data_IF_957372851504
#
_entry.id   IF_957372851504
#
_cell.length_a   1.000
_cell.length_b   1.000
_cell.length_c   1.000
_cell.angle_alpha   90.00
_cell.angle_beta   90.00
_cell.angle_gamma   90.00
#
_symmetry.space_group_name_H-M   'P 1'
#
loop_
_entity.id
_entity.type
_entity.pdbx_description
1 polymer ?
#
# COMPACT_ATOMS: atom_id res chain seq x y z
N UNK A 1 2.30 -19.42 -6.03
CA UNK A 1 3.49 -18.57 -5.71
C UNK A 1 3.86 -17.98 -6.85
N UNK A 2 4.41 -16.51 -6.61
CA UNK A 2 5.44 -16.66 -7.90
C UNK A 2 6.78 -16.03 -7.19
N UNK A 3 7.60 -16.27 -8.26
CA UNK A 3 9.42 -16.26 -8.35
C UNK A 3 9.38 -14.82 -8.78
N UNK A 4 9.96 -14.28 -7.20
CA UNK A 4 10.86 -12.88 -7.49
C UNK A 4 12.26 -12.79 -8.47
N UNK A 5 12.48 -11.98 -9.16
CA UNK A 5 13.62 -12.17 -9.59
C UNK A 5 14.87 -12.29 -8.74
N UNK A 6 14.93 -11.99 -8.04
CA UNK A 6 15.64 -12.36 -6.96
C UNK A 6 16.27 -13.88 -6.30
N UNK A 7 15.26 -14.93 -7.09
CA UNK A 7 15.09 -15.83 -6.82
C UNK A 7 14.37 -16.54 -5.87
N UNK A 8 13.79 -15.45 -4.71
CA UNK A 8 12.56 -15.96 -3.88
C UNK A 8 11.33 -15.88 -4.05
N UNK A 9 10.78 -16.90 -3.18
CA UNK A 9 8.92 -16.86 -3.78
C UNK A 9 8.25 -15.89 -3.23
N UNK A 10 7.40 -15.65 -3.75
CA UNK A 10 6.39 -14.44 -2.99
C UNK A 10 5.05 -15.89 -3.30
N UNK A 11 4.20 -15.73 -1.88
CA UNK A 11 3.01 -15.76 -1.92
C UNK A 11 2.11 -14.88 -2.67
N UNK A 12 1.26 -15.16 -3.64
CA UNK A 12 0.35 -14.60 -4.52
C UNK A 12 -1.55 -15.31 -4.08
N UNK A 13 -2.02 -14.41 -3.86
CA UNK A 13 -3.17 -15.31 -3.61
C UNK A 13 -4.22 -14.12 -4.79
N UNK A 14 -4.83 -15.08 -5.74
CA UNK A 14 -6.02 -14.12 -6.38
C UNK A 14 -7.24 -13.78 -5.94
N UNK A 15 -7.49 -12.32 -5.86
CA UNK A 15 -8.60 -11.72 -5.34
C UNK A 15 -9.44 -11.44 -6.26
N UNK A 16 -9.11 -11.84 -7.71
CA UNK A 16 -9.82 -10.97 -8.94
C UNK A 16 -11.63 -10.92 -8.75
N UNK A 17 -11.82 -11.89 -7.78
CA UNK A 17 -13.35 -11.81 -7.95
C UNK A 17 -13.51 -10.73 -6.71
N UNK A 18 -13.38 -11.11 -5.43
CA UNK A 18 -13.35 -9.85 -4.48
C UNK A 18 -13.34 -8.36 -4.71
N UNK A 19 -12.28 -7.91 -5.80
CA UNK A 19 -12.07 -6.71 -6.11
C UNK A 19 -12.91 -6.35 -7.38
N UNK A 20 -13.54 -7.28 -7.74
CA UNK A 20 -15.01 -6.68 -9.01
C UNK A 20 -16.10 -6.53 -8.07
N UNK A 21 -16.21 -6.91 -7.00
CA UNK A 21 -17.05 -6.56 -5.93
C UNK A 21 -16.97 -5.65 -5.12
N UNK A 22 -16.11 -5.43 -5.10
CA UNK A 22 -15.58 -4.12 -3.95
C UNK A 22 -15.23 -2.97 -4.87
N UNK A 23 -16.29 -1.93 -4.48
CA UNK A 23 -16.70 -0.75 -4.69
C UNK A 23 -15.00 0.25 -4.70
N UNK A 24 -14.93 1.22 -5.76
CA UNK A 24 -13.41 1.60 -6.29
C UNK A 24 -13.63 2.97 -4.56
N UNK A 25 -12.65 2.81 -3.94
CA UNK A 25 -12.26 3.95 -3.50
C UNK A 25 -12.12 5.31 -4.29
N UNK A 26 -12.39 6.25 -4.56
CA UNK A 26 -12.15 7.27 -5.30
C UNK A 26 -10.89 8.55 -4.46
N UNK A 27 -10.42 7.69 -3.18
CA UNK A 27 -9.47 8.61 -2.38
C UNK A 27 -8.18 9.20 -3.45
N UNK A 28 -8.09 10.53 -3.57
CA UNK A 28 -7.19 11.31 -5.26
C UNK A 28 -5.46 11.05 -4.10
N UNK A 29 -4.69 9.99 -4.89
CA UNK A 29 -3.70 9.34 -5.10
C UNK A 29 -2.67 10.97 -5.90
N UNK A 30 -1.52 11.25 -5.12
CA UNK A 30 -0.84 12.56 -5.27
C UNK A 30 -0.52 12.19 -6.47
N UNK A 31 -0.33 13.69 -7.41
CA UNK A 31 -0.20 13.13 -8.69
C UNK A 31 1.64 13.44 -9.13
N UNK A 32 2.42 12.28 -9.76
CA UNK A 32 3.82 11.71 -9.99
C UNK A 32 4.53 13.10 -10.61
N UNK A 33 3.95 13.74 -11.07
CA UNK A 33 4.64 14.87 -12.14
C UNK A 33 5.28 15.75 -10.71
N UNK A 34 3.91 16.25 -10.18
CA UNK A 34 4.02 17.02 -8.68
C UNK A 34 4.98 16.87 -7.38
N UNK A 35 4.63 15.47 -7.30
CA UNK A 35 5.96 15.15 -6.34
C UNK A 35 7.35 15.14 -6.93
N UNK A 36 8.36 14.93 -8.45
CA UNK A 36 9.22 15.04 -9.23
C UNK A 36 9.55 16.77 -8.65
N UNK A 37 8.91 17.36 -9.34
CA UNK A 37 9.08 18.60 -9.12
C UNK A 37 8.98 19.51 -7.84
N UNK A 38 8.77 18.88 -7.07
CA UNK A 38 8.56 19.27 -5.51
C UNK A 38 10.29 18.97 -4.86
N UNK A 39 10.77 18.64 -5.68
CA UNK A 39 12.46 17.89 -5.47
C UNK A 39 13.35 18.63 -5.41
N UNK A 40 12.87 19.47 -6.83
CA UNK A 40 14.01 20.80 -6.87
C UNK A 40 14.10 21.62 -6.25
N UNK A 41 15.49 22.20 -6.34
CA UNK A 41 15.92 23.12 -4.78
C UNK A 41 16.49 22.62 -3.72
N UNK A 42 16.27 20.68 -3.55
CA UNK A 42 16.68 20.31 -2.39
C UNK A 42 18.17 19.67 -2.87
N UNK A 43 19.19 20.25 -2.03
CA UNK A 43 20.28 19.21 -1.88
C UNK A 43 20.66 17.82 -1.53
N UNK A 44 19.13 17.61 -0.91
CA UNK A 44 19.34 16.19 -0.19
C UNK A 44 18.26 15.13 0.12
N UNK A 45 18.23 14.21 -0.46
CA UNK A 45 17.19 13.33 -0.80
C UNK A 45 17.36 12.11 -0.27
N UNK A 46 16.05 11.67 0.36
CA UNK A 46 16.26 10.29 1.01
C UNK A 46 15.04 9.66 0.87
N UNK A 47 15.07 8.31 0.04
CA UNK A 47 14.13 8.00 0.27
C UNK A 47 13.62 6.24 0.67
N UNK A 48 12.51 6.42 1.57
CA UNK A 48 12.20 5.42 2.19
C UNK A 48 11.10 4.56 1.78
N UNK A 49 11.25 3.42 1.77
CA UNK A 49 10.54 2.33 1.23
C UNK A 49 9.78 1.49 2.72
N UNK A 50 8.42 1.53 2.44
CA UNK A 50 7.76 0.94 4.06
C UNK A 50 8.07 -0.98 3.77
N UNK A 51 8.63 -0.96 5.06
CA UNK A 51 8.76 -2.51 4.95
C UNK A 51 7.36 -3.02 5.22
N UNK A 52 6.61 -3.78 4.18
CA UNK A 52 5.58 -4.93 4.99
C UNK A 52 4.09 -3.71 5.32
N UNK A 53 4.20 -2.24 4.44
CA UNK A 53 3.84 -1.05 5.22
C UNK A 53 2.07 -2.10 4.95
N UNK A 54 1.85 -2.40 3.84
CA UNK A 54 0.66 -2.53 4.04
C UNK A 54 -0.03 -3.56 5.15
N UNK A 55 0.53 -4.62 5.61
CA UNK A 55 0.52 -5.54 6.65
C UNK A 55 0.34 -4.94 8.23
N UNK A 56 0.59 -3.58 8.09
CA UNK A 56 0.82 -2.37 9.25
C UNK A 56 -0.92 -2.50 9.69
N UNK A 57 -1.55 -2.46 8.81
CA UNK A 57 -3.20 -1.83 8.70
C UNK A 57 -4.05 -3.43 9.06
N UNK A 58 -4.26 -3.34 10.05
CA UNK A 58 -5.60 -4.29 10.57
C UNK A 58 -6.90 -4.28 9.64
N UNK A 59 -7.27 -5.04 9.15
CA UNK A 59 -8.59 -5.28 8.73
C UNK A 59 -10.17 -5.70 9.42
N UNK A 60 -10.93 -4.93 9.09
CA UNK A 60 -12.19 -5.02 9.85
C UNK A 60 -12.03 -6.70 9.74
N UNK A 61 -12.71 -7.43 11.15
CA UNK A 61 -13.69 -8.50 10.97
C UNK A 61 -14.04 -9.16 10.32
N UNK A 62 -15.17 -8.60 9.40
CA UNK A 62 -16.16 -9.03 8.96
C UNK A 62 -15.39 -9.01 6.90
N UNK A 63 -14.10 -7.94 7.01
CA UNK A 63 -13.74 -8.03 5.76
C UNK A 63 -12.02 -9.26 5.73
N UNK A 64 -12.14 -9.65 6.71
CA UNK A 64 -11.01 -10.83 7.27
C UNK A 64 -11.36 -12.15 6.40
N UNK A 65 -12.90 -12.64 6.62
CA UNK A 65 -13.33 -13.86 5.93
C UNK A 65 -13.54 -13.62 4.09
N UNK A 66 -13.98 -12.18 4.25
CA UNK A 66 -13.58 -12.35 2.53
C UNK A 66 -12.83 -12.37 2.12
N UNK A 67 -11.76 -12.37 2.31
CA UNK A 67 -10.37 -12.77 2.63
C UNK A 67 -9.74 -14.37 1.89
N UNK A 68 -10.70 -15.23 2.82
CA UNK A 68 -10.68 -16.58 2.86
C UNK A 68 -9.79 -17.14 1.77
N UNK A 69 -8.82 -17.90 1.77
CA UNK A 69 -8.21 -18.97 0.85
C UNK A 69 -8.02 -20.04 1.27
N UNK A 70 -7.05 -20.96 0.41
CA UNK A 70 -6.52 -21.82 1.00
C UNK A 70 -7.07 -23.41 0.35
N UNK A 71 -6.36 -25.07 0.30
CA UNK A 71 -6.83 -25.77 -0.30
C UNK A 71 -8.40 -26.41 0.52
N UNK A 72 -8.93 -27.12 -0.26
CA UNK A 72 -10.00 -27.76 0.77
C UNK A 72 -10.24 -28.50 1.87
N UNK A 73 -8.73 -28.59 2.62
CA UNK A 73 -8.57 -29.00 3.39
C UNK A 73 -8.13 -28.36 4.73
N UNK A 74 -8.53 -26.62 4.32
CA UNK A 74 -8.20 -25.81 5.81
C UNK A 74 -8.55 -24.10 4.37
N UNK A 75 -9.09 -23.34 5.52
CA UNK A 75 -9.49 -21.96 4.98
C UNK A 75 -8.50 -21.28 5.92
N UNK A 76 -7.44 -20.22 5.03
CA UNK A 76 -6.77 -19.03 5.74
C UNK A 76 -7.46 -18.23 5.10
N UNK A 77 -7.17 -16.66 6.03
CA UNK A 77 -7.66 -15.65 5.73
C UNK A 77 -6.94 -14.40 5.86
N UNK A 78 -6.94 -12.95 5.87
CA UNK A 78 -5.75 -12.00 5.84
C UNK A 78 -6.61 -11.25 7.11
N UNK A 79 -5.47 -11.20 8.07
CA UNK A 79 -5.47 -10.52 9.32
C UNK A 79 -5.36 -9.10 9.00
N UNK A 80 -4.27 -8.89 8.26
CA UNK A 80 -3.94 -7.08 8.11
C UNK A 80 -4.14 -7.19 6.30
N UNK A 81 -4.20 -5.77 5.80
CA UNK A 81 -4.50 -5.61 4.67
C UNK A 81 -3.37 -6.22 3.78
N UNK A 82 -3.41 -7.18 2.64
CA UNK A 82 -2.65 -7.35 1.78
C UNK A 82 -2.36 -6.44 0.63
N UNK A 83 -1.59 -6.21 -0.29
CA UNK A 83 -1.30 -5.07 -1.39
C UNK A 83 -2.18 -5.92 -2.42
N UNK A 84 -2.76 -6.58 -2.94
CA UNK A 84 -3.46 -7.19 -3.64
C UNK A 84 -4.90 -6.68 -3.65
N UNK A 85 -5.17 -6.25 -2.72
CA UNK A 85 -6.75 -5.85 -2.96
C UNK A 85 -6.62 -4.14 -3.29
N UNK A 86 -7.98 -4.35 -4.07
CA UNK A 86 -8.17 -2.68 -4.80
C UNK A 86 -7.96 -1.42 -4.67
N UNK A 87 -8.26 -1.24 -3.23
CA UNK A 87 -8.70 -0.12 -2.31
C UNK A 87 -7.29 -0.20 -1.59
N UNK A 88 -5.86 -1.03 -1.48
CA UNK A 88 -4.99 -0.93 -0.20
C UNK A 88 -3.93 -0.22 -0.42
N UNK A 89 -3.94 0.87 -1.88
CA UNK A 89 -2.99 1.93 -2.34
C UNK A 89 -3.67 3.26 -1.97
N UNK A 90 -5.29 3.40 -1.82
CA UNK A 90 -5.96 4.13 -1.13
C UNK A 90 -5.78 4.02 -0.03
N UNK A 91 -6.20 3.61 0.71
CA UNK A 91 -6.29 3.39 2.25
C UNK A 91 -5.18 3.56 2.73
N UNK A 92 -4.21 2.86 2.51
CA UNK A 92 -2.28 3.48 2.67
C UNK A 92 -2.21 5.12 2.64
N UNK A 93 -2.02 4.77 1.12
CA UNK A 93 -2.26 6.88 1.26
C UNK A 93 -3.00 7.29 2.19
N UNK A 94 -4.64 7.69 2.31
CA UNK A 94 -4.80 7.88 3.64
C UNK A 94 -4.53 8.06 4.81
N UNK A 95 -3.97 6.12 5.24
CA UNK A 95 -2.72 6.46 6.80
C UNK A 95 -2.04 7.52 6.70
N UNK A 96 -1.28 7.69 5.21
CA UNK A 96 0.35 8.26 5.68
C UNK A 96 0.03 9.91 5.51
N UNK A 97 -0.87 10.55 4.52
CA UNK A 97 -1.77 11.48 4.73
C UNK A 97 -1.63 11.93 6.28
N UNK A 98 -2.50 11.03 6.85
CA UNK A 98 -3.19 11.48 8.32
C UNK A 98 -1.66 11.50 9.31
N UNK A 99 -0.95 10.29 9.55
CA UNK A 99 0.27 10.55 9.77
C UNK A 99 1.16 11.68 9.56
N UNK A 100 1.57 12.14 8.40
CA UNK A 100 2.51 12.67 8.37
C UNK A 100 1.91 14.25 8.00
N UNK A 101 1.03 14.64 8.44
CA UNK A 101 -0.40 15.89 7.56
C UNK A 101 0.51 17.61 7.75
N UNK A 102 1.43 17.19 8.63
CA UNK A 102 2.41 18.89 8.96
C UNK A 102 3.41 18.45 8.04
N UNK A 103 3.95 17.25 7.78
CA UNK A 103 5.22 17.08 7.24
C UNK A 103 4.90 16.89 5.43
N UNK A 104 3.89 16.43 5.33
CA UNK A 104 3.77 16.90 3.39
C UNK A 104 3.38 18.09 3.30
N UNK A 105 4.21 18.16 2.08
CA UNK A 105 4.44 19.58 1.32
C UNK A 105 5.36 20.45 2.28
N UNK A 106 6.14 19.87 2.92
CA UNK A 106 7.30 20.90 3.51
C UNK A 106 8.50 19.98 3.12
N UNK A 107 9.44 18.97 3.82
CA UNK A 107 9.86 18.40 4.15
C UNK A 107 9.94 16.72 3.45
N UNK A 108 8.23 16.55 3.41
CA UNK A 108 8.61 14.78 3.14
C UNK A 108 7.15 14.85 2.12
N UNK A 109 7.12 14.19 1.08
CA UNK A 109 6.03 13.54 0.36
C UNK A 109 5.79 12.10 0.19
N UNK A 110 4.78 11.67 0.30
CA UNK A 110 4.30 10.06 -0.03
C UNK A 110 3.75 9.67 -1.12
N UNK A 111 4.15 8.72 -1.60
CA UNK A 111 3.51 7.99 -2.82
C UNK A 111 3.34 6.76 -2.15
N UNK A 112 1.95 6.15 -2.00
CA UNK A 112 1.60 5.25 -1.22
C UNK A 112 2.26 4.43 -0.16
N UNK A 113 3.48 3.62 -0.43
CA UNK A 113 4.79 2.84 0.25
C UNK A 113 5.56 3.90 0.36
N UNK A 114 6.12 4.61 -0.57
CA UNK A 114 7.14 5.13 -0.79
C UNK A 114 7.32 6.11 -0.18
N UNK A 115 8.41 7.08 0.28
CA UNK A 115 8.38 8.26 0.96
C UNK A 115 9.59 8.81 0.42
N UNK A 116 9.45 10.13 0.11
CA UNK A 116 10.67 11.09 -0.06
C UNK A 116 10.73 12.51 0.88
N UNK A 117 11.84 12.19 1.43
CA UNK A 117 12.33 13.41 2.97
C UNK A 117 13.20 13.87 1.94
N UNK A 118 13.01 15.06 1.93
CA UNK A 118 13.95 16.22 1.15
C UNK A 118 14.66 17.32 2.18
N UNK A 119 15.92 17.57 1.68
CA UNK A 119 16.54 18.07 2.60
C UNK A 119 17.44 19.57 2.43
#
# INVERSE_FOLDING_TARGET
>A
MVKKASGKWRMCVDFADLNKACPKDSYPLPRVDVLVDSTTRHQLLSFIDAFSGYNQIRMHEVDQERTSFGPSQGFFCYKVMPFVLKNAGATYQRLMNKMFAQQIGRNVQVYVDDMLVKI
#
